data_IF_588789950634
#
_entry.id   IF_588789950634
#
_cell.length_a   1.000
_cell.length_b   1.000
_cell.length_c   1.000
_cell.angle_alpha   90.00
_cell.angle_beta   90.00
_cell.angle_gamma   90.00
#
_symmetry.space_group_name_H-M   'P 1'
#
loop_
_entity.id
_entity.type
_entity.pdbx_description
1 polymer ?
#
# COMPACT_ATOMS: atom_id res chain seq x y z
N UNK A 1 20.29 -1.78 44.90
CA UNK A 1 19.36 -2.17 43.56
C UNK A 1 19.84 -1.22 42.29
N UNK A 2 20.03 -0.67 42.28
CA UNK A 2 20.46 0.16 40.77
C UNK A 2 21.97 -0.24 40.55
N UNK A 3 23.06 -0.17 41.33
CA UNK A 3 24.20 -0.85 40.97
C UNK A 3 24.28 -2.11 41.01
N UNK A 4 23.48 -2.92 41.23
CA UNK A 4 23.56 -4.95 41.35
C UNK A 4 23.14 -4.65 39.66
N UNK A 5 22.21 -3.94 39.69
CA UNK A 5 21.64 -4.26 38.06
C UNK A 5 22.29 -3.58 36.93
N UNK A 6 23.39 -2.84 37.03
CA UNK A 6 24.19 -1.95 36.32
C UNK A 6 23.13 -0.73 35.95
N UNK A 7 22.01 0.01 36.41
CA UNK A 7 21.11 1.12 35.66
C UNK A 7 21.10 1.94 36.34
N UNK A 8 21.46 3.29 35.37
CA UNK A 8 21.00 4.85 36.17
C UNK A 8 20.16 5.03 36.89
N UNK A 9 20.10 5.85 38.00
CA UNK A 9 19.55 6.13 38.87
C UNK A 9 18.21 6.66 38.24
N UNK A 10 19.04 7.21 37.55
CA UNK A 10 17.76 8.60 37.29
C UNK A 10 16.90 8.05 36.07
N UNK A 11 17.13 6.84 35.12
CA UNK A 11 16.25 5.97 34.22
C UNK A 11 15.20 5.26 35.19
N UNK A 12 15.55 4.77 36.59
CA UNK A 12 14.59 4.10 37.30
C UNK A 12 13.73 4.94 37.81
N UNK A 13 13.95 6.11 38.43
CA UNK A 13 13.25 6.90 38.78
C UNK A 13 12.14 7.37 37.87
N UNK A 14 12.71 7.36 36.50
CA UNK A 14 11.82 8.47 35.62
C UNK A 14 10.68 7.21 35.03
N UNK A 15 11.15 5.77 34.84
CA UNK A 15 10.47 4.66 34.50
C UNK A 15 9.30 4.63 35.80
N UNK A 16 9.76 5.00 36.93
CA UNK A 16 8.33 4.23 37.90
C UNK A 16 7.53 5.52 38.19
N UNK A 17 8.05 6.92 37.61
CA UNK A 17 7.33 8.10 37.50
C UNK A 17 6.70 8.00 36.12
N UNK A 18 6.85 7.40 35.28
CA UNK A 18 5.59 7.37 33.98
C UNK A 18 6.25 5.81 33.41
N UNK A 19 5.65 5.01 33.80
CA UNK A 19 6.50 3.29 33.26
C UNK A 19 5.77 3.05 31.54
N UNK A 20 4.79 3.50 31.23
CA UNK A 20 4.89 3.56 29.90
C UNK A 20 5.36 4.82 28.59
N UNK A 21 5.77 5.89 29.84
CA UNK A 21 6.72 7.04 28.56
C UNK A 21 5.74 7.53 27.42
N UNK A 22 5.85 8.75 27.35
CA UNK A 22 4.98 9.28 26.21
C UNK A 22 5.38 9.12 24.74
N UNK A 23 6.69 8.36 24.69
CA UNK A 23 6.56 7.35 23.39
C UNK A 23 5.67 6.73 23.31
N UNK A 24 5.39 5.80 24.03
CA UNK A 24 4.91 4.77 24.18
C UNK A 24 3.12 5.42 23.68
N UNK A 25 2.70 5.57 24.43
CA UNK A 25 1.73 6.88 24.46
C UNK A 25 1.12 7.22 23.10
N UNK A 26 1.91 7.78 22.24
CA UNK A 26 2.07 8.52 21.34
C UNK A 26 1.92 7.65 19.76
N UNK A 27 2.75 5.87 20.34
CA UNK A 27 2.41 4.98 19.39
C UNK A 27 0.89 4.01 19.23
N UNK A 28 0.66 4.37 20.43
CA UNK A 28 -0.58 3.54 21.10
C UNK A 28 -1.47 4.41 19.96
N UNK A 29 -1.86 5.97 20.83
CA UNK A 29 -2.36 7.08 19.79
C UNK A 29 -2.25 7.01 18.41
N UNK A 30 -1.40 6.72 17.54
CA UNK A 30 -0.82 6.26 16.39
C UNK A 30 -1.89 4.60 15.48
N UNK A 31 -1.52 4.22 16.16
CA UNK A 31 -1.91 2.64 16.14
C UNK A 31 -3.12 2.65 16.27
N UNK A 32 -4.15 3.30 17.02
CA UNK A 32 -5.57 3.21 16.65
C UNK A 32 -5.99 3.89 15.36
N UNK A 33 -5.60 5.22 15.29
CA UNK A 33 -5.39 6.15 14.17
C UNK A 33 -5.48 5.31 12.77
N UNK A 34 -4.27 4.55 12.49
CA UNK A 34 -3.80 3.48 11.49
C UNK A 34 -5.20 2.76 11.56
N UNK A 35 -5.52 2.16 12.62
CA UNK A 35 -6.94 0.62 12.46
C UNK A 35 -7.76 1.40 11.94
N UNK A 36 -8.57 2.97 12.63
CA UNK A 36 -9.73 3.09 12.10
C UNK A 36 -9.47 3.41 10.77
N UNK A 37 -8.21 4.57 9.89
CA UNK A 37 -8.47 4.40 8.93
C UNK A 37 -8.36 3.55 7.93
N UNK A 38 -7.86 2.00 8.46
CA UNK A 38 -7.83 1.04 7.81
C UNK A 38 -9.15 -0.06 7.67
N UNK A 39 -10.04 0.40 9.03
CA UNK A 39 -11.32 -0.52 8.56
C UNK A 39 -12.22 0.44 8.20
N UNK A 40 -12.00 1.69 8.13
CA UNK A 40 -12.55 2.59 7.36
C UNK A 40 -12.44 2.21 5.55
N UNK A 41 -11.84 2.21 5.27
CA UNK A 41 -11.34 1.91 4.12
C UNK A 41 -11.21 0.13 3.66
N UNK A 42 -12.19 -0.78 4.79
CA UNK A 42 -12.15 -2.06 4.59
C UNK A 42 -11.24 -2.75 3.99
N UNK A 43 -10.20 -2.58 4.69
CA UNK A 43 -8.84 -2.99 4.71
C UNK A 43 -8.19 -2.78 3.15
N UNK A 44 -8.80 -2.20 2.38
CA UNK A 44 -8.11 -2.07 1.13
C UNK A 44 -7.00 -1.27 0.84
N UNK A 45 -6.87 -0.70 1.85
CA UNK A 45 -5.85 0.64 1.70
C UNK A 45 -4.07 -0.02 2.08
N UNK A 46 -3.21 -0.17 1.77
CA UNK A 46 -1.58 -0.39 2.23
C UNK A 46 -1.19 0.48 2.83
N UNK A 47 -0.16 0.42 3.47
CA UNK A 47 0.46 1.33 4.14
C UNK A 47 0.71 3.31 3.34
N UNK A 48 0.84 2.60 2.04
CA UNK A 48 0.95 4.13 1.25
C UNK A 48 -0.28 5.29 1.21
N UNK A 49 -1.08 4.51 1.00
CA UNK A 49 -2.66 5.11 1.04
C UNK A 49 -2.77 6.00 2.30
N UNK A 50 -2.70 4.63 3.35
CA UNK A 50 -2.92 4.91 4.87
C UNK A 50 -2.19 6.34 5.39
N UNK A 51 -0.53 5.86 4.70
CA UNK A 51 0.15 7.48 5.23
C UNK A 51 -0.55 8.76 4.56
N UNK A 52 -0.94 9.18 3.26
CA UNK A 52 -1.80 9.67 2.83
C UNK A 52 -3.23 10.96 3.38
N UNK A 53 -4.16 9.31 3.79
CA UNK A 53 -5.25 9.39 4.69
C UNK A 53 -4.60 10.22 6.00
N UNK A 54 -4.20 9.86 6.56
CA UNK A 54 -3.27 10.22 7.96
C UNK A 54 -2.98 11.59 7.60
N UNK A 55 -2.57 11.80 6.65
CA UNK A 55 -1.86 13.32 6.63
C UNK A 55 -2.80 14.22 6.19
N UNK A 56 -3.75 14.04 5.16
CA UNK A 56 -4.89 14.75 5.32
C UNK A 56 -6.01 15.19 6.56
N UNK A 57 -5.69 13.52 7.37
CA UNK A 57 -6.43 14.35 8.83
C UNK A 57 -6.02 14.62 9.96
N UNK A 58 -4.59 15.49 9.23
CA UNK A 58 -3.56 16.37 10.14
C UNK A 58 -3.03 15.14 11.22
N UNK A 59 -2.53 14.09 10.38
CA UNK A 59 -1.66 13.44 11.35
C UNK A 59 -0.22 13.43 10.50
N UNK A 60 0.54 14.06 10.07
CA UNK A 60 1.69 13.56 9.01
C UNK A 60 2.42 12.24 9.29
N UNK A 61 2.25 11.32 8.78
CA UNK A 61 3.47 10.38 9.34
C UNK A 61 4.22 9.44 7.98
N UNK A 62 4.88 9.77 8.19
CA UNK A 62 5.85 8.43 6.94
C UNK A 62 4.99 7.26 6.75
N UNK A 63 5.58 6.76 5.31
CA UNK A 63 5.04 5.60 4.60
C UNK A 63 5.79 4.37 5.64
N UNK A 64 6.94 4.26 5.86
CA UNK A 64 7.77 3.85 6.53
C UNK A 64 7.33 2.99 7.66
N UNK A 65 6.74 4.50 8.68
CA UNK A 65 6.30 4.18 9.57
C UNK A 65 5.35 3.44 9.71
N UNK A 66 4.22 3.89 9.37
CA UNK A 66 3.15 3.29 8.81
C UNK A 66 2.91 1.62 8.46
N UNK A 67 3.76 1.15 7.72
CA UNK A 67 4.27 -0.04 7.44
C UNK A 67 4.91 -0.60 8.70
N UNK A 68 5.64 -0.23 9.54
CA UNK A 68 5.81 -1.01 10.30
C UNK A 68 4.97 -0.89 11.55
N UNK A 69 4.09 -0.13 12.04
CA UNK A 69 2.85 -0.38 12.47
C UNK A 69 1.96 -1.18 12.12
N UNK A 70 1.27 -1.44 10.94
CA UNK A 70 0.51 -2.10 10.47
C UNK A 70 1.29 -3.45 10.72
N UNK A 71 2.83 -3.96 10.04
CA UNK A 71 3.10 -5.33 10.39
C UNK A 71 2.88 -5.67 11.83
N UNK A 72 3.51 -4.95 12.89
CA UNK A 72 3.06 -5.05 14.18
C UNK A 72 1.63 -5.56 14.30
N UNK A 73 0.55 -5.10 13.80
CA UNK A 73 -0.67 -5.33 14.13
C UNK A 73 -1.54 -6.41 13.41
N UNK A 74 -0.91 -6.51 12.46
CA UNK A 74 -0.77 -7.58 11.16
C UNK A 74 -1.77 -7.39 10.78
N UNK A 75 -1.91 -6.17 10.36
CA UNK A 75 -2.97 -5.66 9.05
C UNK A 75 -2.20 -5.58 7.49
N UNK A 76 -2.62 -6.11 6.88
CA UNK A 76 -2.48 -6.57 5.31
C UNK A 76 -3.65 -6.14 4.70
N UNK A 77 -3.12 -5.55 3.59
CA UNK A 77 -4.14 -4.82 2.60
C UNK A 77 -4.89 -6.02 1.63
N UNK A 78 -5.99 -6.42 1.40
CA UNK A 78 -6.93 -7.24 0.81
C UNK A 78 -6.38 -7.79 -0.72
N UNK A 79 -5.88 -6.21 -1.33
CA UNK A 79 -5.32 -5.63 -2.48
C UNK A 79 -3.87 -6.52 -3.04
N UNK A 80 -3.05 -6.83 -1.55
CA UNK A 80 -1.94 -7.27 -2.14
C UNK A 80 -1.94 -8.79 -2.71
N UNK A 81 -2.10 -8.77 -3.94
CA UNK A 81 -2.07 -9.96 -4.89
C UNK A 81 -0.47 -10.28 -5.02
N UNK A 82 0.30 -11.06 -4.93
CA UNK A 82 1.25 -11.90 -5.88
C UNK A 82 1.62 -11.29 -7.41
N UNK A 83 1.74 -10.64 -7.83
CA UNK A 83 2.20 -10.11 -9.09
C UNK A 83 2.63 -11.72 -9.94
N UNK A 84 1.27 -11.94 -11.03
CA UNK A 84 1.92 -12.81 -11.74
C UNK A 84 1.98 -12.76 -13.11
N UNK A 85 3.27 -13.12 -13.46
CA UNK A 85 3.49 -12.64 -15.53
C UNK A 85 2.98 -13.26 -16.10
N UNK A 86 1.75 -13.00 -17.07
CA UNK A 86 1.03 -13.32 -17.69
C UNK A 86 1.39 -13.35 -19.04
N UNK A 87 2.37 -12.62 -19.31
CA UNK A 87 3.01 -12.63 -20.70
C UNK A 87 4.11 -12.90 -21.01
N UNK A 88 4.64 -13.43 -21.82
CA UNK A 88 6.02 -13.97 -22.21
C UNK A 88 6.54 -13.46 -23.57
N UNK A 89 7.13 -12.22 -23.15
CA UNK A 89 7.95 -11.45 -24.33
C UNK A 89 8.68 -11.85 -25.11
N UNK A 90 9.39 -12.69 -24.48
CA UNK A 90 10.55 -13.49 -24.40
C UNK A 90 10.87 -14.31 -26.14
N UNK A 91 10.20 -13.64 -27.21
CA UNK A 91 10.32 -14.03 -28.56
C UNK A 91 10.88 -13.10 -29.58
N UNK A 92 11.47 -14.15 -30.47
CA UNK A 92 12.17 -13.64 -31.45
C UNK A 92 11.43 -12.70 -33.11
N UNK A 93 10.29 -12.86 -32.57
CA UNK A 93 9.28 -12.31 -33.98
C UNK A 93 9.42 -10.95 -33.62
N UNK A 94 9.85 -10.01 -35.43
CA UNK A 94 9.67 -8.78 -35.87
C UNK A 94 8.59 -8.15 -34.87
N UNK A 95 9.45 -7.03 -34.27
CA UNK A 95 8.07 -6.03 -33.61
C UNK A 95 7.87 -4.90 -34.61
N UNK A 96 7.06 -4.64 -34.50
CA UNK A 96 6.07 -3.73 -35.93
C UNK A 96 6.56 -2.83 -34.98
N UNK A 97 7.08 -1.04 -36.07
CA UNK A 97 7.16 0.00 -35.10
C UNK A 97 5.84 0.73 -34.55
N UNK A 98 6.40 1.16 -33.78
CA UNK A 98 4.99 2.38 -33.24
C UNK A 98 4.78 3.44 -33.91
N UNK A 99 3.89 2.94 -34.46
CA UNK A 99 3.06 4.17 -35.37
C UNK A 99 2.36 5.38 -34.56
N UNK A 100 1.49 5.15 -33.55
CA UNK A 100 1.48 5.97 -33.05
C UNK A 100 1.80 6.99 -31.76
N UNK A 101 3.14 6.54 -31.54
CA UNK A 101 4.28 7.01 -30.58
C UNK A 101 3.57 7.72 -29.42
N UNK A 102 2.63 7.35 -29.10
CA UNK A 102 1.87 7.88 -27.71
C UNK A 102 1.33 9.40 -28.27
N UNK A 103 0.81 9.42 -28.94
CA UNK A 103 0.06 10.47 -29.63
C UNK A 103 -1.26 9.95 -29.63
N UNK A 104 -1.96 10.00 -28.31
CA UNK A 104 -3.50 9.61 -27.94
C UNK A 104 -4.22 11.12 -28.27
N UNK A 105 -4.05 12.11 -28.68
CA UNK A 105 -4.83 13.14 -28.51
C UNK A 105 -4.69 13.21 -30.01
N UNK A 106 -5.84 13.02 -30.61
CA UNK A 106 -6.18 12.87 -32.12
C UNK A 106 -7.10 13.92 -32.49
N UNK A 107 -7.15 15.05 -33.33
CA UNK A 107 -7.69 16.03 -33.81
C UNK A 107 -9.22 15.92 -34.69
N UNK A 108 -9.00 14.43 -35.30
CA UNK A 108 -10.08 13.94 -36.08
C UNK A 108 -10.41 12.46 -35.71
N UNK A 109 -11.63 12.01 -35.51
CA UNK A 109 -12.10 11.16 -35.23
C UNK A 109 -12.12 9.92 -36.05
N UNK A 110 -11.91 8.95 -35.52
CA UNK A 110 -11.49 7.34 -36.13
C UNK A 110 -10.19 7.45 -36.91
N UNK A 111 -9.39 8.60 -36.53
CA UNK A 111 -8.03 8.63 -36.88
C UNK A 111 -7.12 7.54 -36.07
N UNK A 112 -7.62 7.14 -35.00
CA UNK A 112 -6.72 5.88 -34.24
C UNK A 112 -7.74 5.40 -33.34
N UNK A 113 -7.87 3.78 -33.67
CA UNK A 113 -8.85 3.37 -32.36
C UNK A 113 -8.36 1.89 -31.78
N UNK A 114 -8.40 1.64 -30.52
CA UNK A 114 -7.96 1.27 -29.38
C UNK A 114 -8.78 0.32 -29.28
N UNK A 115 -7.81 -1.10 -29.39
CA UNK A 115 -8.99 -2.10 -28.51
C UNK A 115 -8.02 -3.04 -27.41
N UNK A 116 -9.21 -3.52 -27.05
CA UNK A 116 -8.76 -4.68 -25.75
C UNK A 116 -9.60 -6.54 -25.64
N UNK A 117 -9.15 -7.12 -24.99
CA UNK A 117 -9.95 -8.32 -24.59
C UNK A 117 -9.16 -8.60 -23.03
N UNK A 118 -10.14 -8.66 -22.34
CA UNK A 118 -10.38 -9.08 -21.09
C UNK A 118 -10.97 -10.92 -21.14
N UNK A 119 -9.90 -11.25 -20.07
CA UNK A 119 -10.31 -12.53 -20.25
C UNK A 119 -11.18 -12.60 -18.64
N UNK A 120 -12.29 -13.18 -18.79
CA UNK A 120 -13.58 -13.35 -17.27
C UNK A 120 -13.13 -14.63 -16.81
N UNK A 121 -13.07 -14.89 -15.84
CA UNK A 121 -12.81 -16.77 -16.02
C UNK A 121 -14.08 -16.97 -15.04
N UNK A 122 -14.81 -18.18 -15.81
CA UNK A 122 -16.01 -18.57 -15.19
C UNK A 122 -16.03 -19.99 -14.72
N UNK A 123 -17.05 -20.63 -14.36
CA UNK A 123 -17.47 -22.10 -13.43
C UNK A 123 -16.67 -23.04 -15.16
N UNK A 124 -17.19 -22.72 -16.01
CA UNK A 124 -16.80 -23.62 -17.55
C UNK A 124 -15.81 -23.27 -18.59
N UNK A 125 -15.05 -22.43 -17.87
CA UNK A 125 -13.67 -21.92 -19.13
C UNK A 125 -13.69 -20.17 -18.79
N UNK A 126 -13.47 -19.49 -20.01
CA UNK A 126 -13.27 -18.00 -19.70
C UNK A 126 -14.16 -17.23 -20.84
N UNK A 127 -14.80 -16.34 -20.36
CA UNK A 127 -15.64 -15.25 -21.21
C UNK A 127 -14.42 -14.27 -21.80
N UNK A 128 -14.81 -13.87 -22.80
CA UNK A 128 -13.93 -13.19 -23.70
C UNK A 128 -14.57 -11.59 -23.90
N UNK A 129 -14.66 -10.53 -23.34
CA UNK A 129 -15.28 -9.01 -23.22
C UNK A 129 -13.98 -8.30 -24.28
N UNK A 130 -14.38 -8.22 -25.75
CA UNK A 130 -13.61 -7.31 -26.22
C UNK A 130 -14.36 -6.20 -26.39
N UNK A 131 -13.98 -4.77 -26.37
CA UNK A 131 -14.29 -3.27 -26.47
C UNK A 131 -13.37 -2.86 -27.52
N UNK A 132 -13.81 -1.82 -28.46
CA UNK A 132 -12.97 -1.48 -29.71
C UNK A 132 -13.57 -0.08 -29.49
#
# INVERSE_FOLDING_TARGET
>A
MCRVLKVPRSSYYRWLKDPEGQRKRKYMELDEKIRDAYFAARGRNGSPRLAKDLQVSGTPVSRTTVACHMRKMGLRSKLSRRFKVTTDASHNYKVAPNLLNREFNQNEPVKACVSDLTYIPCKDGFLYLTCV
#
